data_IF_581472729854
#
_entry.id   IF_581472729854
#
_cell.length_a   1.000
_cell.length_b   1.000
_cell.length_c   1.000
_cell.angle_alpha   90.00
_cell.angle_beta   90.00
_cell.angle_gamma   90.00
#
_symmetry.space_group_name_H-M   'P 1'
#
loop_
_entity.id
_entity.type
_entity.pdbx_description
1 polymer ?
#
# COMPACT_ATOMS: atom_id res chain seq x y z
N UNK A 1 -1.04 25.57 6.12
CA UNK A 1 -2.13 24.80 7.41
C UNK A 1 -1.03 24.32 8.60
N UNK A 2 -1.77 24.49 9.83
CA UNK A 2 -1.03 24.15 11.21
C UNK A 2 -2.12 22.72 11.36
N UNK A 3 -1.35 21.39 11.54
CA UNK A 3 -1.55 20.60 12.19
C UNK A 3 -1.20 20.43 13.49
N UNK A 4 -2.37 19.83 14.31
CA UNK A 4 -1.90 18.66 15.66
C UNK A 4 -2.15 17.81 15.22
N UNK A 5 -0.95 16.98 15.56
CA UNK A 5 -0.40 15.38 15.53
C UNK A 5 -0.53 14.75 16.77
N UNK A 6 -0.81 13.82 16.87
CA UNK A 6 -1.04 13.13 18.43
C UNK A 6 -0.30 11.43 18.01
N UNK A 7 0.89 11.29 18.25
CA UNK A 7 1.76 10.54 18.01
C UNK A 7 1.88 9.15 19.46
N UNK A 8 1.20 8.28 19.18
CA UNK A 8 1.17 6.36 19.98
C UNK A 8 2.20 5.60 19.82
N UNK A 9 3.48 5.91 20.39
CA UNK A 9 4.23 4.64 20.60
C UNK A 9 3.82 3.24 20.73
N UNK A 10 3.57 2.12 20.26
CA UNK A 10 2.82 0.74 20.40
C UNK A 10 3.70 -0.27 19.70
N UNK A 11 4.60 -0.88 20.05
CA UNK A 11 5.45 -1.79 19.56
C UNK A 11 4.84 -3.04 19.00
N UNK A 12 3.67 -3.70 19.66
CA UNK A 12 2.94 -4.72 19.26
C UNK A 12 1.89 -4.43 18.09
N UNK A 13 1.50 -5.37 17.13
CA UNK A 13 0.74 -4.78 16.06
C UNK A 13 -0.63 -5.37 16.04
N UNK A 14 -0.91 -6.20 17.52
CA UNK A 14 -2.32 -6.40 17.92
C UNK A 14 -2.62 -4.72 18.98
N UNK A 15 -1.43 -4.44 19.48
CA UNK A 15 -1.76 -3.39 20.26
C UNK A 15 -2.34 -2.34 19.11
N UNK A 16 -1.34 -2.29 18.48
CA UNK A 16 -1.56 -1.05 17.50
C UNK A 16 -3.27 -0.99 16.55
N UNK A 17 -3.77 -2.76 16.12
CA UNK A 17 -4.98 -2.70 16.06
C UNK A 17 -5.93 -1.96 16.91
N UNK A 18 -6.05 -2.50 18.11
CA UNK A 18 -6.69 -2.60 18.73
C UNK A 18 -6.64 -0.41 18.97
N UNK A 19 -5.70 -0.28 19.03
CA UNK A 19 -5.31 1.61 19.21
C UNK A 19 -6.86 1.96 18.11
N UNK A 20 -5.93 1.82 16.93
CA UNK A 20 -6.74 1.96 15.46
C UNK A 20 -7.83 1.89 15.95
N UNK A 21 -8.54 1.07 15.66
CA UNK A 21 -10.09 0.37 15.94
C UNK A 21 -10.97 1.58 17.26
N UNK A 22 -10.07 1.80 17.95
CA UNK A 22 -11.02 2.55 19.09
C UNK A 22 -10.45 4.21 18.52
N UNK A 23 -9.90 4.69 18.13
CA UNK A 23 -9.40 6.06 17.49
C UNK A 23 -10.69 6.02 16.08
N UNK A 24 -10.62 4.95 15.25
CA UNK A 24 -11.78 4.99 14.45
C UNK A 24 -13.48 5.65 14.77
N UNK A 25 -13.56 4.30 15.51
CA UNK A 25 -14.80 4.34 16.26
C UNK A 25 -15.17 5.88 17.08
N UNK A 26 -14.00 6.52 17.65
CA UNK A 26 -14.28 8.00 18.28
C UNK A 26 -14.49 9.07 16.98
N UNK A 27 -13.53 8.86 15.77
CA UNK A 27 -13.84 9.67 15.38
C UNK A 27 -15.21 9.31 14.63
N UNK A 28 -15.43 8.05 14.07
CA UNK A 28 -17.14 8.10 13.40
C UNK A 28 -17.60 8.53 14.51
N UNK A 29 -18.31 8.49 15.85
CA UNK A 29 -19.00 8.75 16.44
C UNK A 29 -18.93 10.42 16.62
N UNK A 30 -17.97 10.96 16.72
CA UNK A 30 -17.76 12.20 16.22
C UNK A 30 -17.78 13.09 15.18
N UNK A 31 -18.31 12.34 14.25
CA UNK A 31 -18.13 12.73 12.85
C UNK A 31 -16.50 13.21 12.33
N UNK A 32 -16.10 12.73 12.74
CA UNK A 32 -14.21 13.89 12.96
C UNK A 32 -14.42 13.97 11.08
N UNK A 33 -14.15 15.08 10.22
CA UNK A 33 -13.94 14.08 9.13
C UNK A 33 -12.57 15.08 8.42
N UNK A 34 -11.76 15.91 9.01
CA UNK A 34 -10.42 15.60 9.00
C UNK A 34 -9.36 14.97 9.41
N UNK A 35 -9.57 14.02 9.91
CA UNK A 35 -8.51 12.72 10.53
C UNK A 35 -7.77 12.35 10.03
N UNK A 36 -6.51 12.06 9.90
CA UNK A 36 -5.28 11.22 9.48
C UNK A 36 -4.76 10.56 10.20
N UNK A 37 -4.70 9.31 9.87
CA UNK A 37 -4.13 8.21 10.24
C UNK A 37 -2.88 7.36 9.31
N UNK A 38 -1.77 7.38 9.99
CA UNK A 38 -0.65 6.88 9.71
C UNK A 38 -0.22 6.15 10.73
N UNK A 39 0.76 5.23 9.84
CA UNK A 39 1.97 4.28 10.64
C UNK A 39 3.12 5.10 10.41
N UNK A 40 4.24 5.17 11.57
CA UNK A 40 5.40 5.71 11.37
C UNK A 40 6.16 5.17 11.98
N UNK A 41 7.49 5.31 11.67
CA UNK A 41 9.09 4.06 12.67
C UNK A 41 9.80 5.49 13.19
N UNK A 42 9.33 6.35 12.83
CA UNK A 42 10.57 7.55 13.49
C UNK A 42 10.74 7.62 15.10
N UNK A 43 11.99 7.66 15.85
CA UNK A 43 11.85 7.42 17.06
C UNK A 43 10.85 6.06 17.84
N UNK A 44 10.93 5.10 16.93
CA UNK A 44 9.75 3.97 17.34
C UNK A 44 8.63 4.02 16.51
N UNK A 45 8.09 2.26 16.65
CA UNK A 45 6.83 2.47 15.84
C UNK A 45 5.83 2.49 16.62
N UNK A 46 5.23 3.72 15.29
CA UNK A 46 3.42 4.66 16.33
C UNK A 46 2.95 4.40 15.39
N UNK A 47 1.41 4.99 15.34
CA UNK A 47 0.24 5.75 14.90
C UNK A 47 0.36 7.06 15.01
N UNK A 48 0.42 7.97 13.78
CA UNK A 48 0.18 9.12 14.57
C UNK A 48 -1.29 9.55 13.92
N UNK A 49 -1.79 10.40 14.55
CA UNK A 49 -3.27 11.34 14.21
C UNK A 49 -3.12 12.24 14.18
N UNK A 50 -3.48 12.81 12.75
CA UNK A 50 -3.11 14.27 13.07
C UNK A 50 -4.91 14.95 11.89
N UNK A 51 -4.55 16.11 12.98
CA UNK A 51 -6.27 16.75 11.97
C UNK A 51 -5.26 18.50 12.35
N UNK A 52 -6.21 19.21 11.40
CA UNK A 52 -6.06 20.87 11.47
C UNK A 52 -6.36 21.19 12.93
N UNK A 53 -5.55 21.79 13.38
CA UNK A 53 -5.61 22.10 15.13
C UNK A 53 -6.40 23.18 15.29
N UNK A 54 -7.48 24.17 13.95
CA UNK A 54 -8.54 24.54 14.33
C UNK A 54 -9.43 23.99 14.76
N UNK A 55 -9.36 22.23 13.98
CA UNK A 55 -10.17 21.77 14.17
C UNK A 55 -10.13 20.41 15.57
N UNK A 56 -9.60 20.59 16.35
CA UNK A 56 -9.08 20.02 17.29
C UNK A 56 -9.81 19.52 18.07
N UNK A 57 -10.50 17.90 18.31
CA UNK A 57 -11.22 17.55 19.52
C UNK A 57 -10.52 16.94 20.94
N UNK A 58 -10.78 18.06 21.85
CA UNK A 58 -10.09 17.78 23.06
C UNK A 58 -10.42 16.63 24.12
N UNK A 59 -11.30 15.68 23.45
CA UNK A 59 -11.55 14.07 23.64
C UNK A 59 -10.76 12.92 23.19
N UNK A 60 -9.97 13.50 21.99
CA UNK A 60 -9.33 12.89 21.11
C UNK A 60 -8.04 12.17 21.71
N UNK A 61 -7.42 12.99 22.33
CA UNK A 61 -6.09 12.84 22.92
C UNK A 61 -5.96 12.44 24.19
N UNK A 62 -6.84 12.33 25.43
CA UNK A 62 -7.26 11.88 26.49
C UNK A 62 -8.16 9.99 26.07
N UNK A 63 -8.62 9.99 25.20
CA UNK A 63 -8.79 8.62 24.26
C UNK A 63 -7.72 7.98 23.90
N UNK A 64 -6.68 8.20 23.28
CA UNK A 64 -5.63 7.42 22.89
C UNK A 64 -4.47 7.40 23.72
N UNK A 65 -4.58 8.02 25.38
CA UNK A 65 -4.15 8.25 25.87
C UNK A 65 -4.07 6.79 27.22
N UNK A 66 -5.45 6.33 26.64
CA UNK A 66 -5.83 5.50 27.61
C UNK A 66 -5.98 4.41 27.47
N UNK A 67 -5.78 4.64 26.12
CA UNK A 67 -5.42 3.27 25.20
C UNK A 67 -3.95 2.61 24.98
N UNK A 68 -3.08 3.58 25.12
CA UNK A 68 -1.87 3.58 24.87
C UNK A 68 -1.12 3.02 26.69
N UNK A 69 -2.19 3.66 27.45
CA UNK A 69 -2.15 2.60 29.16
C UNK A 69 -2.10 1.72 29.09
N UNK A 70 -3.42 1.24 28.55
CA UNK A 70 -3.72 -0.11 28.28
C UNK A 70 -3.07 -0.73 27.87
N UNK A 71 -2.68 -0.69 26.32
CA UNK A 71 -1.76 -1.79 25.51
C UNK A 71 -0.25 -1.82 25.75
N UNK A 72 0.01 -0.76 25.98
CA UNK A 72 1.44 -0.60 26.26
C UNK A 72 1.89 -1.96 27.36
N UNK A 73 3.40 -2.05 27.49
CA UNK A 73 3.47 -2.74 28.18
C UNK A 73 5.18 -2.62 28.34
N UNK A 74 5.39 -2.90 29.78
CA UNK A 74 7.11 -2.59 29.57
C UNK A 74 8.17 -3.49 28.65
N UNK A 75 9.22 -3.17 28.06
CA UNK A 75 9.78 -3.74 27.07
C UNK A 75 11.42 -3.61 27.76
N UNK A 76 12.18 -5.22 27.17
CA UNK A 76 13.40 -4.96 27.70
C UNK A 76 14.77 -4.09 27.39
N UNK A 77 15.63 -3.79 27.31
CA UNK A 77 16.31 -3.14 26.78
C UNK A 77 16.68 -3.68 25.59
N UNK A 78 16.83 -5.64 25.76
CA UNK A 78 17.56 -5.90 24.65
C UNK A 78 16.07 -6.05 23.53
N UNK A 79 14.97 -5.84 23.36
CA UNK A 79 14.11 -5.68 22.29
C UNK A 79 14.12 -4.67 21.71
N UNK A 80 14.29 -2.85 22.29
CA UNK A 80 14.77 -2.00 22.03
C UNK A 80 15.95 -2.11 20.92
N UNK A 81 17.10 -2.51 21.32
CA UNK A 81 17.95 -2.74 20.35
C UNK A 81 17.84 -3.67 19.22
N UNK A 82 17.01 -4.17 19.24
CA UNK A 82 16.62 -4.67 18.21
C UNK A 82 15.51 -4.32 17.04
N UNK A 83 14.55 -3.56 18.00
CA UNK A 83 13.96 -2.67 16.80
C UNK A 83 15.00 -1.28 16.43
N UNK A 84 16.51 -0.84 17.27
CA UNK A 84 16.86 0.21 16.83
C UNK A 84 17.23 -0.61 15.38
N UNK A 85 18.44 -1.58 15.67
CA UNK A 85 18.82 -2.33 14.09
C UNK A 85 17.79 -2.58 13.08
N UNK A 86 16.34 -2.37 13.42
CA UNK A 86 15.74 -2.57 12.02
C UNK A 86 15.07 -1.24 11.62
N UNK A 87 14.94 0.00 12.33
CA UNK A 87 15.07 1.16 12.00
C UNK A 87 15.83 1.75 11.09
N UNK A 88 17.38 1.98 11.53
CA UNK A 88 18.49 2.12 10.99
C UNK A 88 18.50 1.37 9.67
N UNK A 89 17.90 -0.10 9.08
CA UNK A 89 17.89 -0.34 8.28
C UNK A 89 16.97 -0.02 7.02
N UNK A 90 15.59 0.30 7.93
CA UNK A 90 14.43 1.16 7.28
C UNK A 90 15.17 2.67 7.00
N UNK A 91 15.65 3.69 7.52
CA UNK A 91 16.51 4.71 7.47
C UNK A 91 17.15 4.20 6.28
N UNK A 92 18.17 2.88 5.83
CA UNK A 92 18.85 3.34 4.90
C UNK A 92 18.39 3.16 3.67
N UNK A 93 17.01 1.79 3.75
CA UNK A 93 16.64 1.90 2.65
C UNK A 93 15.30 3.00 2.05
N UNK A 94 14.74 3.68 3.04
CA UNK A 94 13.96 4.77 2.59
C UNK A 94 14.72 5.99 2.16
N UNK A 95 16.13 6.14 2.17
CA UNK A 95 17.11 7.49 2.19
C UNK A 95 17.00 8.26 3.46
N UNK A 96 16.29 7.76 4.54
CA UNK A 96 16.16 8.61 5.47
C UNK A 96 17.08 9.60 6.15
N UNK A 97 17.53 11.06 6.19
CA UNK A 97 18.63 11.35 6.68
C UNK A 97 18.39 12.25 8.12
N UNK A 98 17.36 12.33 8.40
CA UNK A 98 16.78 13.04 9.68
C UNK A 98 17.11 12.70 10.97
N UNK A 99 16.92 12.83 12.38
CA UNK A 99 16.92 12.21 13.34
C UNK A 99 15.92 11.27 13.26
N UNK A 100 16.25 10.20 13.97
CA UNK A 100 14.99 8.92 13.91
C UNK A 100 15.16 8.32 15.39
N UNK A 101 16.20 8.69 16.30
CA UNK A 101 16.51 8.00 17.60
C UNK A 101 16.81 8.96 18.66
N UNK A 102 16.72 9.25 20.03
CA UNK A 102 16.20 7.67 20.78
C UNK A 102 15.18 7.41 20.18
N UNK A 103 14.79 6.02 21.21
CA UNK A 103 13.63 5.79 20.66
C UNK A 103 12.61 6.12 22.31
N UNK A 104 11.32 5.89 21.47
CA UNK A 104 10.42 6.77 23.10
C UNK A 104 9.84 5.24 23.72
N UNK A 105 9.30 5.19 24.89
CA UNK A 105 9.40 4.32 25.72
C UNK A 105 7.58 3.66 24.83
N UNK A 106 7.38 2.11 24.42
CA UNK A 106 5.86 1.79 24.61
C UNK A 106 5.09 2.31 25.31
N UNK A 107 3.65 2.84 24.84
CA UNK A 107 2.63 3.26 25.72
C UNK A 107 2.51 4.82 25.54
N UNK A 108 4.04 5.39 25.05
CA UNK A 108 4.48 7.12 25.15
C UNK A 108 3.24 7.70 23.91
N UNK A 109 2.72 8.83 24.55
CA UNK A 109 1.71 9.73 23.58
C UNK A 109 2.66 10.66 23.60
N UNK A 110 3.02 11.80 22.63
CA UNK A 110 3.58 12.51 22.20
C UNK A 110 2.36 13.34 21.46
N UNK A 111 2.22 14.97 21.87
CA UNK A 111 1.58 15.47 21.15
C UNK A 111 2.37 17.03 20.50
N UNK A 112 2.06 17.00 19.17
CA UNK A 112 2.60 18.42 18.52
C UNK A 112 1.91 19.36 17.55
N UNK A 113 2.10 20.58 17.55
CA UNK A 113 1.95 21.19 16.35
C UNK A 113 2.69 21.38 15.50
N UNK A 114 2.65 20.90 13.81
CA UNK A 114 3.26 21.10 12.85
C UNK A 114 2.62 22.09 11.62
N UNK A 115 3.65 22.60 10.71
CA UNK A 115 3.41 23.40 9.67
C UNK A 115 3.05 21.98 8.78
N UNK A 116 1.88 21.65 8.19
CA UNK A 116 1.62 20.87 7.45
C UNK A 116 2.36 19.06 8.06
N UNK A 117 1.58 18.33 6.40
CA UNK A 117 2.16 17.01 7.19
C UNK A 117 3.72 16.74 6.81
N UNK A 118 4.81 16.62 8.14
CA UNK A 118 6.30 16.63 7.70
C UNK A 118 6.44 14.91 7.85
N UNK A 119 6.85 14.34 6.48
CA UNK A 119 7.19 12.98 5.84
C UNK A 119 8.72 13.15 5.37
N UNK A 120 9.54 12.79 6.12
CA UNK A 120 10.62 12.98 4.68
C UNK A 120 10.47 11.96 4.03
N UNK A 121 11.19 12.22 2.47
CA UNK A 121 10.40 12.02 1.18
C UNK A 121 9.42 11.98 0.63
N UNK A 122 8.42 12.72 0.87
CA UNK A 122 7.52 12.98 0.21
C UNK A 122 7.49 13.07 -1.39
N UNK A 123 6.32 12.25 -2.34
CA UNK A 123 6.22 12.25 -3.57
C UNK A 123 5.68 13.30 -3.78
N UNK A 124 4.95 14.10 -3.30
CA UNK A 124 3.92 14.99 -3.60
C UNK A 124 4.46 16.41 -2.54
N UNK A 125 3.79 17.67 -2.77
CA UNK A 125 3.60 18.89 -2.33
C UNK A 125 2.93 18.44 -0.69
N UNK A 126 3.05 19.89 0.42
CA UNK A 126 2.22 19.18 1.07
C UNK A 126 0.83 19.03 1.52
N UNK A 127 0.19 20.06 0.40
CA UNK A 127 -1.30 19.38 -0.21
C UNK A 127 -1.53 18.33 -0.81
N UNK A 128 -0.98 17.75 -2.14
CA UNK A 128 -1.08 16.85 -2.10
C UNK A 128 -1.33 15.57 -1.35
N UNK A 129 -0.02 15.60 -0.62
CA UNK A 129 -0.02 14.32 0.30
C UNK A 129 -0.74 14.58 1.44
N UNK A 130 -0.81 15.51 2.13
CA UNK A 130 -2.52 16.10 2.69
C UNK A 130 -3.70 15.21 2.45
N UNK A 131 -3.87 15.70 0.74
CA UNK A 131 -5.31 14.94 0.28
C UNK A 131 -5.10 13.41 0.21
N UNK A 132 -4.22 12.58 0.28
CA UNK A 132 -3.92 11.10 -0.28
C UNK A 132 -4.22 11.04 1.27
N UNK A 133 -3.38 11.19 2.16
CA UNK A 133 -3.24 10.64 3.78
C UNK A 133 -5.38 10.70 4.01
N UNK A 134 -5.81 12.29 3.70
CA UNK A 134 -7.18 12.22 4.55
C UNK A 134 -8.21 11.15 3.43
N UNK A 135 -7.90 10.80 2.10
CA UNK A 135 -8.62 9.92 1.48
C UNK A 135 -8.34 8.36 2.23
N UNK A 136 -6.85 8.14 2.30
CA UNK A 136 -7.35 6.73 3.15
C UNK A 136 -7.25 6.38 4.32
N UNK A 137 -7.71 7.75 5.11
CA UNK A 137 -8.11 7.81 6.62
C UNK A 137 -9.98 7.72 6.36
N UNK A 138 -9.99 8.11 5.45
CA UNK A 138 -11.61 8.31 5.36
C UNK A 138 -12.18 6.57 4.72
N UNK A 139 -11.64 6.13 3.74
CA UNK A 139 -11.45 4.94 3.53
C UNK A 139 -11.77 4.30 4.14
N UNK A 140 -10.20 3.97 5.43
CA UNK A 140 -10.02 3.91 6.64
C UNK A 140 -11.32 3.34 7.42
N UNK A 141 -11.82 4.46 8.33
CA UNK A 141 -13.24 4.94 8.73
C UNK A 141 -14.09 4.27 8.07
N UNK A 142 -14.57 4.42 6.90
CA UNK A 142 -15.65 3.91 6.25
C UNK A 142 -15.67 2.50 6.01
N UNK A 143 -14.41 1.51 5.90
CA UNK A 143 -14.32 0.41 5.82
C UNK A 143 -14.30 -0.29 7.17
N UNK A 144 -13.70 0.12 8.47
CA UNK A 144 -12.64 -0.45 9.44
C UNK A 144 -13.83 -1.70 10.20
N UNK A 145 -15.06 -1.46 10.79
CA UNK A 145 -15.53 -2.02 11.38
C UNK A 145 -16.29 -3.50 10.65
N UNK A 146 -16.82 -3.25 8.87
CA UNK A 146 -16.78 -4.38 8.32
C UNK A 146 -15.60 -4.88 7.70
N UNK A 147 -14.71 -4.85 7.90
CA UNK A 147 -12.99 -5.30 7.13
C UNK A 147 -12.62 -6.26 8.05
N UNK A 148 -12.78 -5.95 9.49
CA UNK A 148 -12.40 -6.69 10.88
C UNK A 148 -13.42 -7.98 10.98
N UNK A 149 -14.74 -7.57 10.42
CA UNK A 149 -15.58 -8.85 10.38
C UNK A 149 -14.89 -10.08 9.26
N UNK A 150 -14.45 -9.39 8.32
CA UNK A 150 -13.91 -10.78 7.49
C UNK A 150 -13.16 -11.37 7.50
N UNK A 151 -12.84 -12.83 6.88
CA UNK A 151 -11.85 -14.12 7.38
C UNK A 151 -10.66 -13.21 6.61
N UNK A 152 -9.74 -13.80 6.29
CA UNK A 152 -8.58 -13.49 6.01
C UNK A 152 -8.55 -13.81 4.36
N UNK A 153 -8.83 -14.75 3.93
CA UNK A 153 -9.03 -14.98 2.33
C UNK A 153 -9.96 -13.91 1.89
N UNK A 154 -10.69 -13.57 2.22
CA UNK A 154 -11.84 -12.79 1.70
C UNK A 154 -11.71 -11.01 1.65
N UNK A 155 -10.66 -10.94 3.28
CA UNK A 155 -9.60 -9.67 3.15
C UNK A 155 -8.89 -9.53 1.78
N UNK A 156 -8.26 -10.77 1.47
CA UNK A 156 -7.15 -10.83 0.16
C UNK A 156 -7.83 -10.85 -0.77
N UNK A 157 -9.12 -11.22 -1.09
CA UNK A 157 -10.35 -10.44 -2.45
C UNK A 157 -10.62 -9.50 -2.30
N UNK A 158 -10.63 -8.72 -1.35
CA UNK A 158 -10.69 -7.36 -0.97
C UNK A 158 -9.73 -6.24 -1.49
N UNK A 159 -8.64 -6.69 -1.42
CA UNK A 159 -7.53 -6.46 -1.56
C UNK A 159 -7.08 -6.32 -3.33
N UNK A 160 -7.53 -7.91 -3.66
CA UNK A 160 -6.71 -8.25 -5.30
C UNK A 160 -8.17 -7.33 -5.84
N UNK A 161 -9.46 -7.14 -5.89
CA UNK A 161 -9.98 -6.34 -6.03
C UNK A 161 -10.15 -4.88 -6.52
N UNK A 162 -9.18 -4.58 -5.04
CA UNK A 162 -8.45 -2.89 -5.21
C UNK A 162 -7.56 -3.15 -6.32
N UNK A 163 -6.31 -3.80 -6.12
CA UNK A 163 -6.00 -3.86 -7.30
C UNK A 163 -6.75 -3.97 -8.96
N UNK A 164 -7.35 -4.62 -8.88
CA UNK A 164 -7.94 -4.84 -10.40
C UNK A 164 -8.51 -3.57 -10.41
N UNK A 165 -9.10 -3.03 -9.91
CA UNK A 165 -10.07 -1.32 -10.04
C UNK A 165 -9.15 -0.69 -10.60
N UNK A 166 -7.35 -0.68 -9.78
CA UNK A 166 -6.05 0.20 -10.75
C UNK A 166 -5.57 0.04 -11.70
N UNK A 167 -5.63 -1.40 -11.97
CA UNK A 167 -4.97 -1.65 -13.03
C UNK A 167 -5.69 -1.82 -14.32
N UNK A 168 -7.10 -2.10 -13.98
CA UNK A 168 -8.03 -1.59 -15.39
C UNK A 168 -8.01 -0.19 -15.63
N UNK A 169 -6.97 0.65 -15.12
CA UNK A 169 -7.23 2.55 -14.95
C UNK A 169 -5.64 2.34 -15.97
N UNK A 170 -4.80 1.48 -15.93
CA UNK A 170 -3.60 1.24 -17.18
C UNK A 170 -4.02 1.21 -18.71
N UNK A 171 -3.05 1.95 -19.41
CA UNK A 171 -3.30 1.71 -20.57
C UNK A 171 -3.35 0.06 -20.96
N UNK A 172 -4.35 -0.63 -21.79
CA UNK A 172 -4.83 -1.97 -22.10
C UNK A 172 -5.19 -2.33 -21.06
N UNK A 173 -6.13 -1.92 -20.14
CA UNK A 173 -6.74 -2.40 -18.71
C UNK A 173 -6.35 -3.35 -17.94
N UNK A 174 -6.58 -4.06 -17.31
CA UNK A 174 -6.33 -5.25 -16.85
C UNK A 174 -5.68 -6.04 -16.78
N UNK A 175 -5.82 -6.32 -18.56
CA UNK A 175 -4.73 -7.70 -19.84
C UNK A 175 -3.02 -7.18 -19.23
N UNK A 176 -2.94 -5.90 -19.21
CA UNK A 176 -1.98 -5.68 -19.64
C UNK A 176 -1.24 -4.96 -17.86
N UNK A 177 -2.14 -4.44 -17.37
CA UNK A 177 -1.76 -3.44 -16.30
C UNK A 177 -1.24 -4.47 -14.83
N UNK A 178 -1.08 -5.36 -15.05
CA UNK A 178 -1.53 -6.65 -13.92
C UNK A 178 0.31 -6.86 -13.79
N UNK A 179 0.68 -7.09 -15.13
CA UNK A 179 2.16 -6.99 -15.17
C UNK A 179 3.21 -6.37 -14.07
N UNK A 180 2.98 -5.51 -13.42
CA UNK A 180 3.33 -4.45 -12.65
C UNK A 180 3.30 -5.07 -11.61
N UNK A 181 2.12 -5.74 -11.30
CA UNK A 181 2.06 -6.41 -9.94
C UNK A 181 2.99 -7.87 -9.75
N UNK A 182 2.72 -8.42 -11.01
CA UNK A 182 3.45 -10.00 -11.12
C UNK A 182 5.24 -9.47 -11.25
N UNK A 183 5.50 -8.46 -11.43
CA UNK A 183 7.08 -7.93 -11.27
C UNK A 183 7.08 -8.09 -9.99
N UNK A 184 6.31 -7.58 -9.29
CA UNK A 184 6.30 -7.24 -7.88
C UNK A 184 6.65 -8.85 -6.99
N UNK A 185 5.64 -9.47 -7.54
CA UNK A 185 5.63 -10.71 -6.84
C UNK A 185 7.14 -11.58 -7.10
N UNK A 186 7.18 -11.50 -8.41
CA UNK A 186 8.28 -12.42 -8.99
C UNK A 186 9.92 -12.20 -8.34
N UNK A 187 10.09 -10.90 -8.32
CA UNK A 187 11.24 -9.89 -7.52
C UNK A 187 11.20 -10.58 -6.13
N UNK A 188 9.98 -10.53 -5.41
CA UNK A 188 9.95 -10.81 -4.50
C UNK A 188 10.21 -12.56 -3.94
N UNK A 189 10.12 -13.33 -4.91
CA UNK A 189 10.09 -14.94 -5.15
C UNK A 189 11.80 -14.93 -5.13
N UNK A 190 12.25 -14.66 -6.40
CA UNK A 190 13.69 -14.53 -6.40
C UNK A 190 14.80 -13.84 -5.20
N UNK A 191 14.56 -13.03 -4.65
CA UNK A 191 14.92 -12.96 -3.25
C UNK A 191 15.05 -13.34 -2.73
N UNK A 192 13.73 -14.23 -2.15
CA UNK A 192 13.70 -15.03 -0.95
C UNK A 192 14.60 -16.25 -1.38
N UNK A 193 14.76 -16.96 -3.15
CA UNK A 193 15.74 -18.04 -3.14
C UNK A 193 17.41 -17.50 -2.93
N UNK A 194 17.42 -16.40 -3.29
CA UNK A 194 18.90 -16.01 -2.72
C UNK A 194 19.31 -15.35 -1.42
N UNK A 195 18.02 -15.34 -0.60
CA UNK A 195 18.10 -14.93 0.85
C UNK A 195 19.09 -16.42 1.34
N UNK A 196 19.69 -16.43 2.34
CA UNK A 196 20.63 -17.28 3.06
C UNK A 196 19.66 -17.66 4.15
N UNK A 197 18.15 -17.28 4.35
CA UNK A 197 17.19 -17.72 5.35
C UNK A 197 17.46 -19.66 5.48
N UNK A 198 17.31 -19.81 6.74
CA UNK A 198 16.62 -21.59 6.94
C UNK A 198 15.87 -21.84 6.26
N UNK A 199 16.10 -23.16 5.70
CA UNK A 199 15.27 -24.05 4.56
C UNK A 199 13.83 -23.57 5.20
N UNK A 200 13.68 -24.06 6.70
CA UNK A 200 12.06 -24.28 6.97
C UNK A 200 11.48 -22.75 7.19
N UNK A 201 12.08 -21.73 6.84
CA UNK A 201 11.51 -20.16 6.99
C UNK A 201 11.24 -20.31 5.76
N UNK A 202 12.02 -20.33 4.52
CA UNK A 202 11.74 -20.66 3.13
C UNK A 202 10.55 -21.15 2.81
N UNK A 203 10.27 -22.39 3.31
CA UNK A 203 9.18 -23.59 3.14
C UNK A 203 7.99 -23.11 3.84
N UNK A 204 8.14 -22.26 4.93
CA UNK A 204 7.01 -21.77 5.53
C UNK A 204 6.49 -20.17 4.75
N UNK A 205 7.31 -19.62 4.07
CA UNK A 205 7.25 -18.31 3.35
C UNK A 205 6.28 -19.05 1.95
N UNK A 206 6.79 -19.78 1.70
CA UNK A 206 6.53 -20.41 0.27
C UNK A 206 4.98 -20.98 0.43
N UNK A 207 4.77 -21.99 1.21
CA UNK A 207 3.23 -22.28 1.61
C UNK A 207 2.68 -21.24 1.73
N UNK A 208 3.04 -20.26 2.61
CA UNK A 208 1.99 -18.53 2.85
C UNK A 208 1.72 -17.51 1.14
N UNK A 209 2.53 -17.80 0.58
CA UNK A 209 2.70 -17.56 -0.71
C UNK A 209 1.67 -17.92 -1.86
N UNK A 210 1.71 -19.18 -2.13
CA UNK A 210 1.27 -20.46 -2.89
C UNK A 210 0.15 -20.82 -2.39
N UNK A 211 -0.14 -20.97 -1.46
CA UNK A 211 -1.54 -21.52 -1.29
C UNK A 211 -2.90 -20.90 -0.93
N UNK A 212 -3.75 -21.27 -1.76
CA UNK A 212 -5.06 -21.04 -2.11
C UNK A 212 -6.27 -21.45 -1.13
N UNK A 213 -7.22 -20.80 -0.59
CA UNK A 213 -7.95 -21.17 -0.18
C UNK A 213 -9.21 -21.24 -1.32
N UNK A 214 -10.42 -22.44 -0.81
CA UNK A 214 -11.19 -22.61 -2.01
C UNK A 214 -11.96 -21.72 -2.35
N UNK A 215 -12.12 -20.49 -1.30
CA UNK A 215 -12.80 -19.02 -1.95
C UNK A 215 -12.04 -18.44 -2.53
N UNK A 216 -10.31 -18.44 -2.45
CA UNK A 216 -9.52 -17.66 -3.41
C UNK A 216 -9.32 -18.32 -5.03
N UNK A 217 -9.64 -19.83 -5.02
CA UNK A 217 -9.53 -20.46 -6.00
C UNK A 217 -11.11 -19.96 -6.88
N UNK A 218 -12.21 -20.08 -6.14
CA UNK A 218 -13.26 -19.73 -7.22
C UNK A 218 -12.77 -17.97 -7.48
N UNK A 219 -12.72 -17.22 -6.92
CA UNK A 219 -12.18 -16.22 -7.15
C UNK A 219 -10.66 -15.89 -8.48
N UNK A 220 -10.03 -16.90 -8.17
CA UNK A 220 -8.75 -16.80 -9.41
C UNK A 220 -9.91 -17.38 -10.83
N UNK A 221 -10.61 -18.24 -10.76
CA UNK A 221 -11.67 -18.77 -11.93
C UNK A 221 -12.75 -17.80 -12.24
N UNK A 222 -12.94 -17.08 -12.20
CA UNK A 222 -14.24 -16.11 -12.06
C UNK A 222 -14.06 -15.00 -11.92
N UNK A 223 -13.10 -14.02 -11.04
CA UNK A 223 -13.28 -12.80 -10.74
C UNK A 223 -12.99 -11.78 -11.86
N UNK A 224 -12.10 -11.88 -13.09
CA UNK A 224 -11.81 -11.28 -13.90
C UNK A 224 -13.48 -11.30 -14.86
N UNK A 225 -13.82 -12.59 -14.82
CA UNK A 225 -15.23 -12.28 -15.34
C UNK A 225 -16.19 -11.60 -14.96
N UNK A 226 -16.57 -11.52 -13.49
CA UNK A 226 -17.67 -10.88 -12.58
C UNK A 226 -17.09 -9.39 -12.54
N UNK A 227 -15.80 -8.80 -12.65
CA UNK A 227 -15.38 -7.82 -12.75
C UNK A 227 -15.77 -7.10 -13.82
N UNK A 228 -15.40 -8.25 -15.11
CA UNK A 228 -15.75 -7.05 -16.65
C UNK A 228 -17.37 -7.22 -16.98
N UNK A 229 -17.82 -7.94 -16.07
CA UNK A 229 -19.46 -8.09 -15.72
C UNK A 229 -20.39 -6.96 -15.08
N UNK A 230 -19.16 -6.21 -14.09
CA UNK A 230 -19.98 -5.18 -13.01
C UNK A 230 -20.39 -5.94 -12.00
N UNK A 231 -19.99 -7.29 -11.64
CA UNK A 231 -21.17 -7.73 -10.59
C UNK A 231 -20.47 -7.29 -9.62
N UNK A 232 -19.06 -6.22 -9.22
CA UNK A 232 -18.34 -6.44 -7.85
C UNK A 232 -19.16 -4.83 -7.62
N UNK A 233 -20.09 -4.17 -8.30
CA UNK A 233 -20.29 -2.71 -8.22
C UNK A 233 -21.45 -2.35 -7.04
N UNK A 234 -22.25 -3.59 -7.01
CA UNK A 234 -23.22 -3.62 -6.04
C UNK A 234 -22.54 -4.35 -4.81
N UNK A 235 -21.47 -4.72 -4.52
CA UNK A 235 -20.46 -4.78 -2.79
C UNK A 235 -19.99 -3.84 -2.54
N UNK A 236 -20.31 -2.95 -1.43
CA UNK A 236 -20.33 -2.22 -0.45
C UNK A 236 -19.06 -1.65 -0.35
N UNK A 237 -17.84 -2.98 0.05
CA UNK A 237 -16.61 -2.75 0.09
C UNK A 237 -16.27 -1.68 -1.75
N UNK A 238 -16.38 -2.84 -2.40
CA UNK A 238 -16.01 -2.59 -3.93
C UNK A 238 -16.45 -1.19 -4.13
N UNK A 239 -17.16 -0.83 -3.95
CA UNK A 239 -18.09 0.84 -4.48
C UNK A 239 -17.02 1.97 -3.65
N UNK A 240 -16.44 1.39 -2.39
CA UNK A 240 -15.50 2.79 -1.19
C UNK A 240 -14.47 2.35 -2.46
N UNK A 241 -13.89 1.26 -2.41
CA UNK A 241 -12.04 0.76 -3.26
C UNK A 241 -12.47 2.01 -4.69
N UNK A 242 -13.61 1.62 -5.11
CA UNK A 242 -13.47 2.57 -6.72
C UNK A 242 -13.49 3.68 -6.60
N UNK A 243 -14.60 4.11 -5.39
CA UNK A 243 -14.58 6.02 -5.37
C UNK A 243 -12.93 6.19 -4.68
N UNK A 244 -12.16 5.56 -3.86
CA UNK A 244 -11.37 6.04 -3.27
C UNK A 244 -10.24 5.81 -4.17
N UNK A 245 -9.95 4.70 -5.44
CA UNK A 245 -8.78 4.85 -6.20
C UNK A 245 -9.40 6.03 -7.19
N UNK A 246 -10.53 6.40 -7.54
CA UNK A 246 -11.34 7.71 -8.48
C UNK A 246 -10.89 8.70 -8.27
N UNK A 247 -10.95 9.14 -6.83
CA UNK A 247 -10.19 10.18 -5.94
C UNK A 247 -8.87 10.40 -6.26
N UNK A 248 -7.91 9.33 -6.02
CA UNK A 248 -6.95 9.59 -5.64
C UNK A 248 -6.12 9.57 -6.88
N UNK A 249 -6.60 9.50 -7.96
CA UNK A 249 -6.34 9.30 -9.76
C UNK A 249 -6.46 10.68 -10.17
N UNK A 250 -7.82 11.06 -9.43
CA UNK A 250 -7.88 13.17 -9.76
C UNK A 250 -7.13 13.68 -9.08
N UNK A 251 -6.40 13.44 -7.49
CA UNK A 251 -5.91 14.11 -6.64
C UNK A 251 -4.59 14.42 -7.24
N UNK A 252 -4.02 12.83 -8.30
CA UNK A 252 -2.66 12.63 -8.03
C UNK A 252 -2.53 13.62 -9.91
N UNK A 253 -3.55 13.24 -10.56
CA UNK A 253 -3.45 13.64 -11.98
C UNK A 253 -3.43 15.49 -11.83
N UNK A 254 -3.76 15.90 -10.94
CA UNK A 254 -3.94 17.45 -11.01
C UNK A 254 -2.37 18.04 -9.96
N UNK A 255 -2.28 17.32 -9.55
CA UNK A 255 -0.90 17.50 -9.02
C UNK A 255 0.54 17.15 -9.63
N UNK A 256 0.26 16.23 -10.69
CA UNK A 256 1.16 15.95 -11.91
C UNK A 256 1.00 17.66 -12.99
N UNK A 257 -0.61 17.86 -13.00
CA UNK A 257 -0.38 18.89 -14.15
C UNK A 257 0.15 19.85 -13.69
N UNK A 258 -0.11 20.25 -12.42
CA UNK A 258 0.22 21.57 -11.51
C UNK A 258 2.04 20.91 -11.22
N UNK A 259 2.74 20.66 -10.92
CA UNK A 259 3.99 20.43 -11.05
C UNK A 259 4.39 20.11 -9.13
N UNK A 260 3.37 20.18 -8.10
CA UNK A 260 3.45 19.05 -7.54
C UNK A 260 3.92 17.89 -7.06
N UNK A 261 3.79 17.13 -8.27
CA UNK A 261 4.51 15.52 -7.70
C UNK A 261 5.90 15.76 -8.52
N UNK A 262 6.43 15.57 -7.35
CA UNK A 262 8.27 15.14 -7.68
C UNK A 262 8.37 13.87 -8.27
N UNK A 263 8.34 14.03 -9.78
CA UNK A 263 8.86 12.38 -10.50
C UNK A 263 10.05 11.80 -10.55
N UNK A 264 11.00 13.00 -10.32
CA UNK A 264 12.40 12.61 -10.32
C UNK A 264 12.77 12.28 -9.13
N UNK A 265 11.65 12.08 -7.63
CA UNK A 265 12.17 11.61 -6.62
C UNK A 265 11.79 10.12 -6.85
N UNK A 266 10.84 9.73 -7.77
CA UNK A 266 10.33 8.00 -7.94
C UNK A 266 11.33 7.72 -8.86
N UNK A 267 12.13 6.64 -7.83
CA UNK A 267 13.44 5.84 -8.62
C UNK A 267 13.04 5.40 -10.10
N UNK A 268 13.47 5.53 -11.10
CA UNK A 268 13.18 5.55 -12.79
C UNK A 268 13.49 3.65 -12.84
N UNK A 269 12.78 3.39 -13.77
CA UNK A 269 12.60 2.07 -14.56
C UNK A 269 14.55 1.63 -14.54
N UNK A 270 15.33 2.65 -14.88
CA UNK A 270 16.67 2.61 -15.11
C UNK A 270 17.42 2.20 -13.91
N UNK A 271 17.36 2.78 -12.44
CA UNK A 271 17.52 2.43 -11.32
C UNK A 271 17.35 0.79 -11.30
N UNK A 272 16.07 0.52 -11.52
CA UNK A 272 15.57 -0.69 -11.06
C UNK A 272 16.63 -2.11 -11.48
N UNK A 273 16.92 -2.30 -12.52
CA UNK A 273 18.17 -3.23 -13.09
C UNK A 273 19.65 -3.29 -12.04
N UNK A 274 19.80 -1.76 -12.06
CA UNK A 274 21.43 -1.48 -10.72
C UNK A 274 21.11 -1.55 -9.58
N UNK A 275 19.91 -1.62 -9.23
CA UNK A 275 19.80 -1.97 -7.87
C UNK A 275 19.44 -3.53 -6.93
N UNK A 276 18.65 -4.08 -8.35
CA UNK A 276 18.17 -5.74 -7.99
C UNK A 276 19.31 -6.62 -8.22
N UNK A 277 19.54 -6.75 -7.11
CA UNK A 277 20.65 -8.50 -7.16
C UNK A 277 20.12 -9.61 -7.27
N UNK A 278 18.39 -9.72 -8.02
CA UNK A 278 18.23 -10.64 -7.88
C UNK A 278 17.11 -11.16 -8.98
N UNK A 279 17.27 -10.40 -10.25
CA UNK A 279 16.09 -10.20 -11.09
C UNK A 279 16.39 -11.49 -12.09
N UNK A 280 14.84 -12.15 -12.20
CA UNK A 280 14.51 -13.63 -12.88
C UNK A 280 14.45 -13.16 -14.16
N UNK A 281 13.69 -14.34 -14.93
CA UNK A 281 13.30 -14.18 -16.25
C UNK A 281 12.21 -13.15 -16.72
N UNK A 282 11.36 -12.77 -15.72
CA UNK A 282 10.53 -11.97 -16.33
C UNK A 282 10.64 -10.70 -16.30
N UNK A 283 12.27 -10.24 -15.20
CA UNK A 283 12.34 -9.03 -15.47
C UNK A 283 13.34 -8.59 -16.20
N UNK A 284 14.37 -9.54 -17.11
CA UNK A 284 15.04 -9.53 -18.15
C UNK A 284 14.03 -9.55 -19.66
N UNK A 285 12.87 -10.13 -19.22
CA UNK A 285 12.31 -9.71 -20.49
C UNK A 285 11.18 -8.18 -20.44
N UNK A 286 11.05 -7.84 -19.37
CA UNK A 286 10.09 -6.60 -19.12
C UNK A 286 10.64 -5.35 -19.27
N UNK A 287 12.05 -5.41 -18.69
CA UNK A 287 12.84 -4.26 -18.74
C UNK A 287 13.52 -4.12 -19.89
N UNK A 288 13.68 -4.46 -21.13
CA UNK A 288 14.02 -3.87 -22.56
C UNK A 288 14.58 -2.06 -22.21
N UNK A 289 15.54 -1.99 -23.12
CA UNK A 289 15.91 -0.25 -23.04
C UNK A 289 14.63 0.52 -23.94
N UNK A 290 13.98 0.45 -24.74
CA UNK A 290 12.46 1.11 -24.92
C UNK A 290 11.17 0.81 -24.16
N UNK A 291 10.98 -0.15 -23.38
CA UNK A 291 10.25 -0.07 -22.10
C UNK A 291 11.06 0.88 -21.12
N UNK A 292 12.17 1.43 -20.90
CA UNK A 292 12.52 2.33 -20.02
C UNK A 292 12.26 4.05 -20.13
N UNK A 293 11.71 4.06 -21.27
CA UNK A 293 10.97 5.59 -21.59
C UNK A 293 9.56 5.56 -20.92
N UNK A 294 8.86 4.26 -21.36
CA UNK A 294 7.66 4.67 -20.81
C UNK A 294 7.15 4.88 -19.26
N UNK A 295 8.49 4.37 -18.28
CA UNK A 295 8.87 5.10 -17.12
C UNK A 295 8.66 6.30 -16.50
N UNK A 296 8.48 6.85 -17.94
CA UNK A 296 8.45 8.70 -18.04
C UNK A 296 6.88 8.99 -17.96
N UNK A 297 6.26 8.19 -18.51
CA UNK A 297 4.87 8.65 -18.91
C UNK A 297 4.02 8.89 -17.50
N UNK A 298 3.08 9.78 -17.54
CA UNK A 298 2.33 10.14 -16.98
C UNK A 298 1.33 9.18 -15.91
N UNK A 299 0.69 8.13 -16.91
CA UNK A 299 -0.18 7.38 -16.34
C UNK A 299 0.73 6.84 -15.38
N UNK A 300 2.05 6.12 -16.13
CA UNK A 300 2.69 4.83 -15.59
C UNK A 300 3.42 5.48 -14.51
N UNK A 301 3.87 6.86 -14.05
CA UNK A 301 3.73 7.62 -13.13
C UNK A 301 2.48 7.78 -11.84
N UNK A 302 1.49 8.21 -12.28
CA UNK A 302 0.77 8.12 -11.13
C UNK A 302 0.51 6.53 -10.82
N UNK A 303 -0.10 5.54 -11.60
CA UNK A 303 -0.20 4.34 -11.18
C UNK A 303 0.91 3.96 -10.03
N UNK A 304 2.22 3.80 -10.27
CA UNK A 304 3.41 3.42 -9.40
C UNK A 304 2.83 4.28 -7.96
N UNK A 305 3.02 5.85 -7.71
CA UNK A 305 1.93 6.44 -6.69
C UNK A 305 1.09 5.57 -6.08
N UNK A 306 -0.26 5.21 -7.33
CA UNK A 306 -0.76 5.07 -6.56
C UNK A 306 -0.78 3.45 -5.89
N UNK A 307 -0.40 2.52 -6.33
CA UNK A 307 -0.04 1.26 -6.08
C UNK A 307 0.90 1.00 -4.56
N UNK A 308 1.95 2.51 -4.16
CA UNK A 308 2.82 3.00 -3.05
C UNK A 308 1.52 3.27 -2.17
N UNK A 309 0.36 4.06 -2.62
CA UNK A 309 -0.65 4.19 -1.77
C UNK A 309 -1.09 2.99 -1.04
N UNK A 310 -1.84 2.22 -1.88
CA UNK A 310 -2.20 0.93 -1.58
C UNK A 310 -1.52 0.20 -0.88
N UNK A 311 -0.11 -0.09 -1.03
CA UNK A 311 0.56 -0.97 -0.14
C UNK A 311 0.44 0.31 1.40
N UNK A 312 0.46 1.52 1.21
CA UNK A 312 0.81 1.37 3.00
C UNK A 312 -0.88 1.75 3.30
N UNK A 313 -2.16 1.75 2.67
CA UNK A 313 -3.19 1.46 3.03
C UNK A 313 -3.19 -0.16 3.53
N UNK A 314 -2.59 -1.21 3.21
CA UNK A 314 -2.78 -2.40 3.23
C UNK A 314 -2.22 -2.53 4.71
N UNK A 315 -0.84 -1.68 5.23
CA UNK A 315 -0.68 -1.69 6.20
C UNK A 315 -1.76 -1.45 7.27
N UNK A 316 -1.87 -0.38 7.20
CA UNK A 316 -3.29 0.40 8.12
C UNK A 316 -4.36 -0.81 8.45
N UNK A 317 -4.28 -1.67 7.39
CA UNK A 317 -5.60 -2.89 7.21
C UNK A 317 -5.08 -3.77 7.78
N UNK A 318 -3.46 -4.12 8.44
CA UNK A 318 -2.92 -5.14 9.09
C UNK A 318 -2.45 -6.75 8.87
N UNK A 319 -2.50 -6.29 7.01
CA UNK A 319 -1.90 -7.03 6.02
C UNK A 319 -0.21 -7.14 5.89
N UNK A 320 0.10 -7.87 5.87
CA UNK A 320 1.47 -7.73 6.28
C UNK A 320 2.13 -7.78 4.97
N UNK A 321 4.02 -8.00 5.10
CA UNK A 321 4.54 -7.41 3.81
C UNK A 321 4.58 -9.44 3.07
N UNK A 322 4.29 -10.32 3.75
CA UNK A 322 3.93 -11.61 2.88
C UNK A 322 2.97 -11.94 1.93
N UNK A 323 1.84 -11.00 2.88
CA UNK A 323 0.28 -11.45 2.77
C UNK A 323 0.05 -10.64 1.45
N UNK A 324 0.74 -9.16 1.38
CA UNK A 324 0.41 -8.28 0.29
C UNK A 324 1.24 -9.19 -0.65
N UNK A 325 2.13 -10.32 -1.04
CA UNK A 325 2.86 -10.39 -1.88
C UNK A 325 2.13 -11.96 -2.25
N UNK A 326 1.33 -12.56 -1.77
CA UNK A 326 0.39 -13.29 -1.98
C UNK A 326 -1.04 -12.78 -2.67
N UNK A 327 -1.33 -11.51 -2.27
CA UNK A 327 -2.51 -11.04 -2.80
C UNK A 327 -1.84 -10.46 -4.17
N UNK A 328 -1.05 -9.96 -4.55
CA UNK A 328 -0.06 -10.23 -5.91
C UNK A 328 -0.23 -10.73 -6.67
N UNK A 329 -0.03 -12.19 -6.19
CA UNK A 329 0.44 -13.19 -6.88
C UNK A 329 -1.14 -13.43 -7.69
N UNK A 330 -2.41 -13.75 -6.22
CA UNK A 330 -3.74 -13.87 -7.10
C UNK A 330 -4.29 -13.01 -7.82
N UNK A 331 -3.98 -11.88 -7.91
CA UNK A 331 -4.12 -10.78 -9.01
C UNK A 331 -3.77 -11.45 -10.19
N UNK A 332 -2.61 -11.71 -10.37
CA UNK A 332 -1.35 -12.08 -11.10
C UNK A 332 -2.15 -13.71 -11.91
N UNK A 333 -2.51 -14.48 -10.99
CA UNK A 333 -3.53 -15.76 -11.20
C UNK A 333 -4.51 -15.85 -11.78
N UNK A 334 -5.33 -14.81 -10.85
CA UNK A 334 -6.98 -14.41 -11.51
C UNK A 334 -6.86 -13.75 -13.02
N UNK A 335 -6.19 -12.90 -13.27
CA UNK A 335 -5.96 -12.61 -14.27
C UNK A 335 -5.65 -13.35 -15.75
N UNK A 336 -4.29 -14.39 -15.29
CA UNK A 336 -4.39 -15.03 -16.60
C UNK A 336 -4.54 -15.94 -16.51
N UNK A 337 -5.68 -16.42 -15.73
CA UNK A 337 -6.67 -17.63 -15.63
C UNK A 337 -8.00 -17.14 -16.72
N UNK A 338 -8.50 -15.62 -16.21
CA UNK A 338 -9.57 -14.97 -16.87
C UNK A 338 -9.54 -14.63 -18.66
N UNK A 339 -7.97 -14.39 -18.91
CA UNK A 339 -7.73 -14.24 -20.33
C UNK A 339 -7.46 -15.48 -21.01
N UNK A 340 -7.29 -16.78 -20.36
CA UNK A 340 -6.26 -17.82 -20.42
C UNK A 340 -5.34 -17.72 -21.26
N UNK A 341 -4.50 -17.20 -20.70
CA UNK A 341 -3.01 -16.62 -21.06
C UNK A 341 -1.81 -16.45 -19.77
N UNK A 342 -1.04 -16.91 -20.08
CA UNK A 342 0.22 -16.18 -19.17
C UNK A 342 0.87 -15.06 -19.28
N UNK A 343 1.82 -14.56 -18.59
CA UNK A 343 2.50 -13.88 -18.18
C UNK A 343 3.47 -13.18 -19.75
N UNK A 344 4.11 -14.57 -20.34
CA UNK A 344 4.38 -13.85 -21.35
C UNK A 344 3.84 -13.91 -22.62
N UNK A 345 2.63 -14.53 -22.75
CA UNK A 345 1.77 -14.38 -24.10
C UNK A 345 1.44 -12.56 -23.66
N UNK A 346 0.77 -12.22 -22.39
CA UNK A 346 0.05 -10.89 -22.47
C UNK A 346 1.34 -9.61 -22.68
N UNK A 347 2.60 -9.74 -22.29
CA UNK A 347 3.64 -9.16 -22.64
C UNK A 347 3.59 -8.91 -24.17
N UNK A 348 4.05 -9.89 -25.08
CA UNK A 348 3.73 -9.79 -26.59
C UNK A 348 2.74 -9.24 -27.18
N UNK A 349 1.50 -9.69 -26.48
CA UNK A 349 0.40 -9.05 -26.87
C UNK A 349 0.60 -7.67 -26.85
N UNK A 350 1.46 -7.09 -25.53
CA UNK A 350 1.12 -5.71 -25.20
C UNK A 350 2.58 -5.25 -26.12
N UNK A 351 3.13 -5.87 -26.48
CA UNK A 351 4.25 -5.29 -27.36
C UNK A 351 3.87 -5.00 -28.93
N UNK A 352 2.83 -6.05 -29.42
CA UNK A 352 2.50 -6.04 -30.77
C UNK A 352 1.16 -5.19 -30.41
N UNK A 353 0.13 -4.70 -29.67
CA UNK A 353 -0.62 -3.72 -29.70
C UNK A 353 0.02 -2.24 -29.76
N UNK A 354 1.11 -2.34 -29.62
CA UNK A 354 1.75 -0.72 -29.08
C UNK A 354 2.49 -0.69 -30.23
N UNK A 355 3.10 -1.76 -31.30
CA UNK A 355 3.56 -1.32 -32.15
C UNK A 355 2.24 -1.19 -33.79
N UNK A 356 1.23 -1.47 -33.15
CA UNK A 356 0.30 -1.26 -34.16
C UNK A 356 -0.25 0.05 -33.73
N UNK A 357 0.12 0.50 -32.65
CA UNK A 357 -1.31 2.14 -32.13
C UNK A 357 -2.23 1.88 -31.56
N UNK A 358 -2.81 0.40 -31.16
CA UNK A 358 -3.84 0.28 -30.78
C UNK A 358 -3.65 0.14 -28.84
N UNK A 359 -2.18 0.21 -28.45
CA UNK A 359 -2.51 0.27 -26.69
C UNK A 359 -3.06 1.07 -25.52
N UNK A 360 -4.11 2.01 -26.48
CA UNK A 360 -4.79 3.17 -25.85
C UNK A 360 -6.03 2.71 -25.35
N UNK A 361 -6.90 1.88 -26.03
CA UNK A 361 -7.81 1.17 -26.01
C UNK A 361 -8.02 0.05 -24.48
N UNK A 362 -8.73 0.82 -23.69
CA UNK A 362 -9.64 0.51 -22.38
C UNK A 362 -10.15 -0.98 -22.65
N UNK A 363 -9.38 -1.96 -22.71
CA UNK A 363 -10.24 -3.39 -22.91
C UNK A 363 -11.64 -3.92 -22.53
N UNK A 364 -11.39 -3.12 -21.26
CA UNK A 364 -12.80 -3.78 -20.27
C UNK A 364 -13.75 -2.06 -19.93
N UNK A 365 -14.45 -2.00 -19.79
CA UNK A 365 -15.26 -0.75 -19.85
C UNK A 365 -15.57 -0.26 -18.40
#
# INVERSE_FOLDING_TARGET
MRLRTISCYLYDSEATAFLLQGVIRYVHARRLMNVILQKSWTFGFHVKISFPAAEADNGLEPVIRRLAERYGKPRERREYAAYEEILHKLAVLENYTEAYLPLFKDGTVTAEETEGLLHGNTLGSSRVNYEIELLKSQLLVDLYDTWGELPEDRQNIECAKMFMITVNRSPGGIKFGYLSLRSNFEYFISRMEVTGKKEENKRRIWEALFSRTEEEQQFILQGVKRFAEGRYDREFIFGRLQIFVDCLLSVLSQGYDEGEIKAERLRTGGDFLQRYDALNDFHWTFHSPSELQKHQEKNFILYRIIDSVLYALMSLLQVTSVRKQHISGLVAECVEQGFSMNWRDSYLEMNLAQHHGEASEKMIH
#
